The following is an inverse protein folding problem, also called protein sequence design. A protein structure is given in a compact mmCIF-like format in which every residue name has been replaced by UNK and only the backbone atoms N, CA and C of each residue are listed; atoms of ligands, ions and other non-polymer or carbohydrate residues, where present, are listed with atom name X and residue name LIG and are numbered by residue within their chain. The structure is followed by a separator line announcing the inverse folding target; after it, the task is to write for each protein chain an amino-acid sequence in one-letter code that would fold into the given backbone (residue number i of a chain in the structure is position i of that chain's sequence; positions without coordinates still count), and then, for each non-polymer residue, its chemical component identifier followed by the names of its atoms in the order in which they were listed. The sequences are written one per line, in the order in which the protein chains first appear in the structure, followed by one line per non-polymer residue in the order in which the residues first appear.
data_IF_333427460928
#
_entry.id   IF_333427460928
#
_cell.length_a   1.000
_cell.length_b   1.000
_cell.length_c   1.000
_cell.angle_alpha   90.00
_cell.angle_beta   90.00
_cell.angle_gamma   90.00
#
_symmetry.space_group_name_H-M   'P 1'
#
loop_
_entity.id
_entity.type
_entity.pdbx_description
1 polymer ?
#
# COMPACT_ATOMS: atom_id res chain seq x y z
N UNK A 1 -23.79 23.01 -31.43
CA UNK A 1 -22.56 23.40 -31.13
C UNK A 1 -22.14 22.91 -29.66
N UNK A 2 -21.39 21.38 -29.76
CA UNK A 2 -21.14 21.04 -28.70
C UNK A 2 -19.38 20.89 -28.56
N UNK A 3 -18.79 20.94 -29.74
CA UNK A 3 -17.26 20.66 -30.00
C UNK A 3 -16.41 21.21 -28.65
N UNK A 4 -16.54 22.06 -27.75
CA UNK A 4 -15.80 22.63 -26.44
C UNK A 4 -15.97 21.61 -25.43
N UNK A 5 -17.22 21.35 -25.17
CA UNK A 5 -17.42 20.46 -23.84
C UNK A 5 -16.92 19.25 -23.94
N UNK A 6 -16.82 18.54 -24.87
CA UNK A 6 -16.47 16.99 -25.44
C UNK A 6 -15.24 17.21 -25.13
N UNK A 7 -14.33 18.31 -25.65
CA UNK A 7 -12.74 18.03 -25.98
C UNK A 7 -12.39 18.78 -24.44
N UNK A 8 -12.75 19.08 -23.68
CA UNK A 8 -12.75 19.59 -22.22
C UNK A 8 -12.40 18.53 -20.99
N UNK A 9 -13.97 17.62 -21.32
CA UNK A 9 -13.52 16.07 -20.74
C UNK A 9 -12.92 15.53 -21.34
N UNK A 10 -12.76 15.04 -22.59
CA UNK A 10 -11.36 14.43 -22.84
C UNK A 10 -10.09 14.44 -22.24
N UNK A 11 -9.94 15.97 -22.70
CA UNK A 11 -8.39 16.84 -21.85
C UNK A 11 -9.03 16.55 -19.87
N UNK A 12 -9.62 16.56 -19.40
CA UNK A 12 -9.81 16.13 -18.06
C UNK A 12 -9.43 14.52 -17.54
N UNK A 13 -10.36 13.57 -18.37
CA UNK A 13 -9.79 11.91 -18.00
C UNK A 13 -8.38 12.18 -18.87
N UNK A 14 -8.18 12.55 -19.76
CA UNK A 14 -6.48 12.19 -20.27
C UNK A 14 -5.84 12.87 -19.27
N UNK A 15 -5.61 13.86 -18.56
CA UNK A 15 -4.69 14.47 -16.96
C UNK A 15 -4.95 13.73 -16.31
N UNK A 16 -6.39 13.06 -15.67
CA UNK A 16 -6.44 11.93 -14.63
C UNK A 16 -6.12 11.00 -14.36
N UNK A 17 -5.75 10.20 -16.01
CA UNK A 17 -4.93 8.87 -16.18
C UNK A 17 -3.87 9.08 -17.15
N UNK A 18 -3.10 10.43 -16.84
CA UNK A 18 -1.92 10.29 -17.23
C UNK A 18 -0.76 10.05 -16.03
N UNK A 19 -0.42 8.63 -16.12
CA UNK A 19 0.69 7.55 -15.50
C UNK A 19 1.82 8.94 -15.50
N UNK A 20 1.71 8.97 -14.56
CA UNK A 20 3.16 9.44 -14.17
C UNK A 20 4.50 8.40 -13.86
N UNK A 21 5.42 8.69 -14.78
CA UNK A 21 6.83 7.87 -14.56
C UNK A 21 7.38 7.73 -13.33
N UNK A 22 7.45 6.41 -12.45
CA UNK A 22 7.82 6.94 -11.24
C UNK A 22 9.23 7.30 -11.27
N UNK A 23 9.64 7.84 -10.50
CA UNK A 23 10.54 9.21 -10.54
C UNK A 23 11.47 8.44 -9.27
N UNK A 24 12.94 8.61 -9.50
CA UNK A 24 13.76 8.10 -8.34
C UNK A 24 13.55 8.65 -6.81
N UNK A 25 13.10 10.29 -7.01
CA UNK A 25 12.66 10.89 -5.71
C UNK A 25 11.23 10.15 -5.10
N UNK A 26 10.41 9.62 -5.99
CA UNK A 26 9.30 8.82 -4.73
C UNK A 26 9.78 8.06 -4.37
N UNK A 27 10.28 6.79 -4.81
CA UNK A 27 11.60 5.63 -4.08
C UNK A 27 11.90 6.41 -2.67
N UNK A 28 12.83 7.44 -2.74
CA UNK A 28 13.44 8.02 -2.08
C UNK A 28 12.23 8.95 -0.71
N UNK A 29 11.17 9.72 -1.39
CA UNK A 29 10.11 9.75 -0.47
C UNK A 29 9.85 8.66 0.51
N UNK A 30 9.48 7.48 -0.32
CA UNK A 30 9.11 6.34 0.29
C UNK A 30 9.55 5.94 1.04
N UNK A 31 10.63 5.43 0.81
CA UNK A 31 11.75 5.20 2.19
C UNK A 31 11.81 5.76 3.54
N UNK A 32 12.24 7.55 3.39
CA UNK A 32 11.81 8.19 4.38
C UNK A 32 10.59 8.12 5.25
N UNK A 33 9.41 8.07 4.59
CA UNK A 33 7.82 8.43 4.92
C UNK A 33 7.98 6.56 5.87
N UNK A 34 8.37 5.51 5.03
CA UNK A 34 7.99 4.41 5.68
C UNK A 34 9.37 4.48 7.35
N UNK A 35 10.39 5.15 7.48
CA UNK A 35 11.62 4.91 8.63
C UNK A 35 10.76 5.77 9.62
N UNK A 36 9.96 7.57 9.19
CA UNK A 36 9.30 7.97 10.15
C UNK A 36 8.26 7.02 10.78
N UNK A 37 7.09 6.50 9.82
CA UNK A 37 6.15 5.73 9.93
C UNK A 37 6.56 4.51 11.15
N UNK A 38 7.62 3.70 11.17
CA UNK A 38 8.43 2.91 11.58
C UNK A 38 8.64 3.08 13.17
N UNK A 39 9.47 4.47 13.30
CA UNK A 39 10.20 5.00 14.42
C UNK A 39 8.59 5.56 15.10
N UNK A 40 7.62 6.08 15.20
CA UNK A 40 6.32 5.99 15.49
C UNK A 40 6.27 5.27 15.97
N UNK A 41 6.15 4.02 15.19
CA UNK A 41 5.06 2.49 15.60
C UNK A 41 6.21 2.11 17.18
N UNK A 42 6.99 1.62 16.52
CA UNK A 42 7.87 1.55 18.09
C UNK A 42 8.12 2.35 19.30
N UNK A 43 7.75 3.68 19.19
CA UNK A 43 7.47 4.89 20.37
C UNK A 43 6.08 5.08 20.55
N UNK A 44 5.13 4.39 20.04
CA UNK A 44 3.94 5.05 20.32
C UNK A 44 2.93 4.57 21.92
N UNK A 45 3.72 3.96 21.86
CA UNK A 45 3.06 2.99 23.48
C UNK A 45 3.90 4.22 24.62
N UNK A 46 5.30 4.16 24.37
CA UNK A 46 6.54 5.09 25.05
C UNK A 46 5.37 6.74 25.34
N UNK A 47 4.51 7.37 24.73
CA UNK A 47 3.84 7.99 24.23
C UNK A 47 2.52 8.38 25.18
N UNK A 48 2.31 7.53 25.90
CA UNK A 48 0.97 7.56 26.80
C UNK A 48 0.18 8.09 26.06
N UNK A 49 -0.07 8.36 24.87
CA UNK A 49 -1.29 8.58 24.17
C UNK A 49 -2.77 7.63 24.48
N UNK A 50 -4.20 8.33 24.96
CA UNK A 50 -5.11 7.47 25.68
C UNK A 50 -5.69 6.62 24.54
N UNK A 51 -5.70 6.91 23.37
CA UNK A 51 -6.21 6.31 22.28
C UNK A 51 -5.56 4.95 21.95
N UNK A 52 -5.04 4.48 22.51
CA UNK A 52 -3.98 3.40 22.22
C UNK A 52 -3.92 2.55 23.16
N UNK A 53 -3.90 1.23 23.31
CA UNK A 53 -4.21 0.37 24.40
C UNK A 53 -2.77 -0.23 24.39
N UNK A 54 -2.05 -1.01 25.30
CA UNK A 54 -1.23 -2.09 25.59
C UNK A 54 -1.73 -3.26 24.52
N UNK A 55 -2.62 -3.39 24.23
CA UNK A 55 -2.63 -4.69 22.89
C UNK A 55 -2.05 -4.31 21.69
N UNK A 56 -1.57 -2.92 20.98
CA UNK A 56 -1.27 -2.47 19.79
C UNK A 56 0.58 -3.55 19.70
N UNK A 57 1.30 -3.73 21.21
CA UNK A 57 2.35 -4.60 21.46
C UNK A 57 2.09 -5.95 20.00
N UNK A 58 0.53 -6.43 20.64
CA UNK A 58 0.58 -7.81 19.33
C UNK A 58 0.59 -7.80 18.30
N UNK A 59 0.59 -6.81 17.51
CA UNK A 59 0.16 -5.65 16.12
C UNK A 59 1.29 -5.69 15.74
N UNK A 60 2.30 -4.87 16.66
CA UNK A 60 3.44 -4.79 16.02
C UNK A 60 4.83 -5.18 15.70
N UNK A 61 4.66 -6.58 15.64
CA UNK A 61 5.68 -7.75 15.26
C UNK A 61 5.45 -7.91 13.56
N UNK A 62 4.30 -7.94 13.42
CA UNK A 62 3.64 -8.08 11.65
C UNK A 62 3.67 -6.54 11.13
N UNK A 63 3.28 -5.44 12.11
CA UNK A 63 3.56 -4.30 11.51
C UNK A 63 4.80 -3.62 10.86
N UNK A 64 5.94 -3.92 11.87
CA UNK A 64 7.44 -3.88 11.65
C UNK A 64 7.57 -4.97 10.52
N UNK A 65 7.41 -5.84 10.26
CA UNK A 65 7.72 -6.78 8.79
C UNK A 65 7.38 -5.82 7.75
N UNK A 66 5.73 -6.06 7.94
CA UNK A 66 5.85 -4.64 6.56
C UNK A 66 6.08 -4.01 6.34
N UNK A 67 6.61 -2.82 7.21
CA UNK A 67 7.66 -1.29 6.74
C UNK A 67 8.62 -1.98 6.43
N UNK A 68 9.88 -2.44 7.17
CA UNK A 68 10.83 -3.28 6.53
C UNK A 68 10.86 -3.99 5.48
N UNK A 69 10.14 -4.36 5.00
CA UNK A 69 9.17 -4.75 3.68
C UNK A 69 9.44 -3.75 2.88
N UNK A 70 8.09 -2.82 3.07
CA UNK A 70 8.11 -1.74 2.30
C UNK A 70 9.38 -0.69 1.77
N UNK A 71 10.33 -0.49 2.85
CA UNK A 71 11.62 0.17 2.87
C UNK A 71 12.68 -0.66 2.03
N UNK A 72 13.17 -2.06 2.04
CA UNK A 72 13.21 -3.08 1.18
C UNK A 72 13.25 -2.65 -0.50
N UNK A 73 11.70 -3.13 -0.20
CA UNK A 73 11.16 -3.19 -2.03
C UNK A 73 11.51 -1.45 -2.48
N UNK A 74 11.29 -0.69 -1.78
CA UNK A 74 11.62 1.37 -2.59
C UNK A 74 13.11 0.88 -2.71
N UNK A 75 13.83 0.43 -1.72
CA UNK A 75 15.39 0.41 -2.12
C UNK A 75 16.05 -0.65 -3.43
N UNK A 76 14.90 -1.31 -3.40
CA UNK A 76 15.54 -2.54 -4.30
C UNK A 76 14.57 -2.00 -6.10
N UNK A 77 13.80 -0.88 -5.60
CA UNK A 77 13.25 -0.53 -6.84
C UNK A 77 14.54 1.00 -7.35
N UNK A 78 15.60 1.58 -6.61
CA UNK A 78 16.09 2.57 -6.90
C UNK A 78 17.54 1.64 -7.19
N UNK A 79 17.40 0.21 -6.40
CA UNK A 79 18.52 0.07 -7.51
C UNK A 79 18.72 -0.94 -8.51
N UNK A 80 17.64 -1.70 -9.05
CA UNK A 80 17.26 -2.77 -10.13
C UNK A 80 15.62 -2.30 -9.97
N UNK A 81 15.78 -1.60 -11.87
CA UNK A 81 14.18 -1.01 -12.21
C UNK A 81 13.95 -2.51 -13.24
N UNK A 82 13.57 -3.84 -12.60
CA UNK A 82 12.94 -4.73 -13.97
C UNK A 82 11.48 -5.16 -13.62
N UNK A 83 10.56 -5.54 -14.37
CA UNK A 83 9.29 -5.40 -14.24
C UNK A 83 9.21 -6.28 -13.82
N UNK A 84 9.60 -7.64 -14.09
CA UNK A 84 8.76 -8.38 -12.96
C UNK A 84 8.82 -8.63 -11.55
N UNK A 85 10.13 -8.26 -11.05
CA UNK A 85 10.47 -7.66 -9.67
C UNK A 85 9.89 -6.88 -8.93
N UNK A 86 9.30 -6.22 -9.62
CA UNK A 86 7.89 -5.14 -9.05
C UNK A 86 6.79 -6.19 -8.96
N UNK A 87 6.56 -6.45 -9.80
CA UNK A 87 5.03 -7.14 -9.85
C UNK A 87 5.25 -8.01 -8.58
N UNK A 88 6.08 -8.95 -8.37
CA UNK A 88 6.04 -10.29 -7.33
C UNK A 88 6.22 -9.12 -5.88
N UNK A 89 7.08 -7.74 -5.54
CA UNK A 89 7.09 -7.56 -4.75
C UNK A 89 6.09 -7.03 -3.84
N UNK A 90 5.31 -6.34 -5.03
CA UNK A 90 4.07 -5.54 -4.92
C UNK A 90 2.61 -6.68 -3.98
N UNK A 91 2.86 -7.88 -4.50
CA UNK A 91 1.79 -8.79 -4.62
C UNK A 91 2.33 -9.13 -2.92
N UNK A 92 3.46 -9.49 -2.33
CA UNK A 92 4.36 -9.80 -1.03
C UNK A 92 3.68 -8.69 -0.33
N UNK A 93 4.18 -7.42 -0.15
CA UNK A 93 3.89 -6.23 0.38
C UNK A 93 1.93 -6.15 0.35
N UNK A 94 1.37 -6.35 -0.81
CA UNK A 94 -0.11 -6.26 -0.24
C UNK A 94 -0.53 -7.41 0.60
N UNK A 95 0.01 -8.98 0.68
CA UNK A 95 -0.40 -9.88 1.58
C UNK A 95 -0.02 -9.44 2.82
N UNK A 96 1.37 -8.99 3.12
CA UNK A 96 1.52 -8.42 4.35
C UNK A 96 0.69 -7.13 4.88
N UNK A 97 0.32 -6.55 3.79
CA UNK A 97 -0.71 -5.55 4.03
C UNK A 97 -2.35 -5.62 4.40
N UNK A 98 -2.42 -6.94 3.93
CA UNK A 98 -3.76 -7.61 4.06
C UNK A 98 -3.63 -8.77 5.63
N UNK A 99 -2.31 -8.85 5.94
CA UNK A 99 -2.28 -9.28 7.52
C UNK A 99 -2.21 -8.48 8.39
N UNK A 100 -1.41 -7.17 8.70
CA UNK A 100 -1.54 -6.26 9.01
C UNK A 100 -2.89 -5.70 9.79
N UNK A 101 -3.80 -5.35 8.62
CA UNK A 101 -4.95 -4.78 9.11
C UNK A 101 -5.85 -5.76 9.56
N UNK A 102 -5.78 -6.92 8.91
CA UNK A 102 -6.20 -8.63 9.80
C UNK A 102 -5.88 -8.59 10.92
N UNK A 103 -4.58 -8.10 11.37
CA UNK A 103 -4.09 -8.11 13.15
C UNK A 103 -4.79 -7.01 13.79
N UNK A 104 -4.98 -5.82 13.09
CA UNK A 104 -5.54 -4.70 13.73
C UNK A 104 -7.19 -4.92 14.13
N UNK A 105 -7.70 -5.35 12.97
CA UNK A 105 -9.22 -6.06 12.79
C UNK A 105 -9.16 -7.22 14.52
N UNK A 106 -8.47 -7.71 14.65
CA UNK A 106 -8.77 -8.79 15.45
C UNK A 106 -8.48 -8.60 17.08
N UNK A 107 -7.21 -8.14 17.22
CA UNK A 107 -6.73 -7.37 18.24
C UNK A 107 -7.39 -5.88 18.56
N UNK A 108 -7.75 -5.16 17.69
CA UNK A 108 -8.00 -3.73 17.72
C UNK A 108 -7.54 -2.84 18.81
N UNK A 109 -6.33 -2.42 19.06
CA UNK A 109 -5.44 -1.88 19.86
C UNK A 109 -6.05 -0.30 19.90
N UNK A 110 -7.24 0.02 19.95
CA UNK A 110 -7.45 1.53 20.19
C UNK A 110 -9.14 1.65 21.35
N UNK A 111 -9.15 2.40 21.76
CA UNK A 111 -10.02 2.87 22.55
C UNK A 111 -10.71 4.50 22.55
N UNK A 112 -11.43 4.59 21.90
CA UNK A 112 -12.52 5.82 21.75
C UNK A 112 -13.52 5.96 22.92
N UNK A 113 -13.42 6.99 23.31
CA UNK A 113 -14.84 7.75 23.83
C UNK A 113 -15.89 7.68 23.27
N UNK A 114 -16.15 7.88 22.25
CA UNK A 114 -17.43 8.09 21.24
C UNK A 114 -17.30 6.19 20.29
N UNK A 115 -18.13 5.76 20.42
CA UNK A 115 -18.63 4.73 19.41
C UNK A 115 -18.45 4.83 18.05
N UNK A 116 -18.57 5.81 17.35
CA UNK A 116 -18.73 6.63 16.26
C UNK A 116 -17.73 6.08 15.90
N UNK A 117 -16.53 6.57 16.67
CA UNK A 117 -14.87 6.36 16.07
C UNK A 117 -14.68 5.36 16.19
N UNK A 118 -15.29 4.15 16.77
CA UNK A 118 -14.61 2.67 16.90
C UNK A 118 -15.18 1.92 15.69
N UNK A 119 -16.35 2.62 15.07
CA UNK A 119 -17.22 1.94 13.96
C UNK A 119 -16.48 2.10 12.65
N UNK A 120 -15.96 3.50 12.76
CA UNK A 120 -15.46 4.24 11.78
C UNK A 120 -14.17 3.53 11.47
N UNK A 121 -13.15 3.32 12.41
CA UNK A 121 -11.89 2.33 12.14
C UNK A 121 -12.15 1.48 11.90
N UNK A 122 -13.33 0.46 12.26
CA UNK A 122 -13.77 -0.87 11.78
C UNK A 122 -14.23 -0.94 10.53
N UNK A 123 -14.87 -0.13 10.26
CA UNK A 123 -15.75 0.30 8.77
C UNK A 123 -13.92 0.55 7.57
N UNK A 124 -13.27 1.40 8.15
CA UNK A 124 -12.25 1.62 7.14
C UNK A 124 -11.17 0.71 7.04
N UNK A 125 -10.90 -0.34 8.35
CA UNK A 125 -10.19 -1.96 8.28
C UNK A 125 -10.53 -2.76 7.36
N UNK A 126 -11.98 -2.99 7.23
CA UNK A 126 -12.97 -3.57 6.49
C UNK A 126 -12.82 -3.34 5.01
N UNK A 127 -12.70 -2.03 4.63
CA UNK A 127 -12.21 -1.51 3.40
C UNK A 127 -11.15 -1.53 3.00
N UNK A 128 -9.91 -0.94 3.79
CA UNK A 128 -8.72 -1.84 3.26
C UNK A 128 -8.47 -3.12 3.30
N UNK A 129 -8.59 -4.05 3.97
CA UNK A 129 -8.69 -5.22 3.49
C UNK A 129 -9.51 -5.46 2.48
N UNK A 130 -10.53 -5.37 1.43
CA UNK A 130 -11.40 -5.14 0.77
C UNK A 130 -10.17 -4.74 -0.73
N UNK A 131 -10.09 -3.39 -0.14
CA UNK A 131 -8.68 -3.36 -1.56
C UNK A 131 -7.29 -3.92 -1.69
N UNK A 132 -7.32 -4.64 -0.24
CA UNK A 132 -6.09 -5.43 -0.40
C UNK A 132 -5.72 -6.16 -0.93
N UNK A 133 -7.51 -7.39 -0.87
CA UNK A 133 -7.35 -8.16 -1.94
C UNK A 133 -7.87 -8.16 -2.66
N UNK A 134 -8.63 -7.23 -3.46
CA UNK A 134 -8.70 -6.73 -5.08
C UNK A 134 -7.33 -6.32 -6.13
N UNK A 135 -6.37 -5.71 -4.55
CA UNK A 135 -5.05 -5.12 -5.44
C UNK A 135 -4.06 -6.51 -5.56
N UNK A 136 -3.96 -7.48 -4.88
CA UNK A 136 -3.30 -9.05 -4.74
C UNK A 136 -4.07 -9.70 -6.30
N UNK A 137 -4.86 -9.63 -6.27
CA UNK A 137 -5.88 -10.04 -7.60
C UNK A 137 -5.36 -9.40 -9.13
N UNK A 138 -5.63 -8.20 -8.75
CA UNK A 138 -4.73 -7.29 -9.93
C UNK A 138 -3.43 -7.47 -10.10
N UNK A 139 -2.69 -7.82 -9.57
CA UNK A 139 -1.41 -7.87 -9.43
C UNK A 139 -0.93 -9.24 -10.05
N UNK A 140 -1.58 -10.30 -9.40
CA UNK A 140 -1.25 -11.64 -9.84
C UNK A 140 -1.93 -11.63 -11.35
N UNK A 141 -2.79 -10.87 -11.79
CA UNK A 141 -3.44 -10.87 -13.46
C UNK A 141 -2.07 -10.43 -13.49
N UNK A 142 -1.45 -8.98 -13.47
CA UNK A 142 -0.45 -8.36 -14.38
C UNK A 142 0.88 -9.29 -14.29
N UNK A 143 1.25 -9.78 -13.49
CA UNK A 143 2.46 -10.55 -13.27
C UNK A 143 2.43 -11.94 -14.36
N UNK A 144 1.08 -12.73 -14.45
CA UNK A 144 0.82 -13.63 -15.22
C UNK A 144 0.79 -13.19 -16.82
N UNK A 145 0.16 -11.92 -16.98
CA UNK A 145 0.35 -11.45 -18.35
C UNK A 145 1.60 -10.86 -19.08
N UNK A 146 2.45 -10.52 -18.10
CA UNK A 146 3.87 -9.82 -18.76
C UNK A 146 4.67 -10.99 -18.53
N UNK A 147 4.53 -11.97 -18.08
CA UNK A 147 5.15 -13.44 -18.08
C UNK A 147 4.80 -14.17 -19.26
N UNK A 148 3.45 -14.13 -19.68
CA UNK A 148 2.90 -14.73 -20.84
C UNK A 148 3.63 -14.01 -21.84
N UNK A 149 3.19 -12.25 -22.02
CA UNK A 149 3.30 -11.49 -23.15
C UNK A 149 5.10 -11.28 -23.47
N UNK A 150 6.17 -11.18 -22.72
CA UNK A 150 7.39 -10.83 -22.39
C UNK A 150 7.88 -12.59 -23.44
N UNK A 151 7.06 -13.26 -23.23
CA UNK A 151 7.87 -14.81 -23.93
C UNK A 151 8.23 -14.69 -25.57
N UNK A 152 7.12 -14.04 -25.61
CA UNK A 152 7.00 -13.60 -27.21
C UNK A 152 8.28 -12.98 -27.66
N UNK A 153 8.93 -12.18 -27.12
CA UNK A 153 9.78 -10.61 -28.00
C UNK A 153 11.16 -10.99 -28.03
N UNK A 154 11.29 -12.73 -27.57
CA UNK A 154 13.21 -13.42 -27.38
C UNK A 154 13.17 -14.27 -28.70
N UNK A 155 12.04 -14.08 -29.31
CA UNK A 155 11.64 -14.87 -30.71
C UNK A 155 11.39 -14.46 -31.75
N UNK A 156 11.95 -13.28 -32.05
CA UNK A 156 12.40 -12.75 -33.55
C UNK A 156 13.19 -12.12 -33.61
#
# INVERSE_FOLDING_TARGET
MPESADRNVENFFKNIFKDKKEKKTDFVVAIVVNIIIWYIANNILNWNISFITPEFSQVLGILNVLILSTIGANIIFLAYYRGWLHNLLKIILNVLGLLVASAFYQVFPFSFSQEIYTWGVLLALILAMVVYILMIFIEIIKFILNQVFKRDYQCV
#
